data_IF_727549022838
#
_entry.id   IF_727549022838
#
_cell.length_a   1.000
_cell.length_b   1.000
_cell.length_c   1.000
_cell.angle_alpha   90.00
_cell.angle_beta   90.00
_cell.angle_gamma   90.00
#
_symmetry.space_group_name_H-M   'P 1'
#
loop_
_entity.id
_entity.type
_entity.pdbx_description
1 polymer ?
#
# COMPACT_ATOMS: atom_id res chain seq x y z
N UNK A 1 13.81 -14.87 1.77
CA UNK A 1 13.48 -13.59 2.65
C UNK A 1 13.17 -13.56 3.69
N UNK A 2 13.00 -12.05 4.81
CA UNK A 2 12.74 -12.29 5.88
C UNK A 2 11.74 -11.10 6.06
N UNK A 3 10.48 -11.11 6.39
CA UNK A 3 9.64 -9.62 6.38
C UNK A 3 9.92 -9.41 8.34
N UNK A 4 9.64 -8.15 8.61
CA UNK A 4 9.66 -7.70 9.92
C UNK A 4 8.34 -6.72 9.88
N UNK A 5 7.31 -7.50 10.64
CA UNK A 5 6.18 -7.10 11.08
C UNK A 5 5.61 -6.24 12.64
N UNK A 6 4.43 -5.75 12.77
CA UNK A 6 3.87 -5.79 13.78
C UNK A 6 2.26 -6.78 12.97
N UNK A 7 1.83 -7.66 13.93
CA UNK A 7 0.75 -8.44 13.99
C UNK A 7 -0.42 -7.56 13.94
N UNK A 8 -0.65 -6.35 14.58
CA UNK A 8 -1.85 -5.71 14.32
C UNK A 8 -1.87 -4.88 13.14
N UNK A 9 -0.66 -4.67 12.64
CA UNK A 9 -0.50 -3.62 11.61
C UNK A 9 -1.53 -4.01 10.21
N UNK A 10 -1.94 -3.53 9.31
CA UNK A 10 -2.92 -3.85 8.05
C UNK A 10 -1.96 -3.69 7.20
N UNK A 11 -1.28 -2.44 7.24
CA UNK A 11 -0.14 -2.63 5.81
C UNK A 11 0.86 -3.97 5.77
N UNK A 12 1.43 -4.75 7.06
CA UNK A 12 2.08 -5.75 7.27
C UNK A 12 0.99 -7.19 6.70
N UNK A 13 -0.74 -6.94 7.02
CA UNK A 13 -1.04 -8.06 6.78
C UNK A 13 -1.28 -8.22 5.06
N UNK A 14 -1.33 -7.02 4.26
CA UNK A 14 -1.51 -6.64 2.61
C UNK A 14 -0.30 -7.37 2.35
N UNK A 15 1.07 -7.44 2.80
CA UNK A 15 2.15 -7.98 2.14
C UNK A 15 1.94 -9.77 2.38
N UNK A 16 1.81 -9.55 3.33
CA UNK A 16 1.64 -11.20 3.57
C UNK A 16 0.57 -12.13 3.04
N UNK A 17 -0.37 -11.23 3.09
CA UNK A 17 -1.35 -11.34 2.11
C UNK A 17 -1.14 -12.01 0.25
N UNK A 18 -0.49 -11.21 0.00
CA UNK A 18 0.09 -10.95 -1.47
C UNK A 18 1.09 -12.40 -1.63
N UNK A 19 2.18 -12.47 -0.66
CA UNK A 19 3.10 -13.43 -0.66
C UNK A 19 2.11 -14.64 -0.64
N UNK A 20 1.35 -15.10 0.33
CA UNK A 20 0.61 -16.23 0.72
C UNK A 20 -0.03 -16.29 -0.94
N UNK A 21 -0.42 -15.35 -1.74
CA UNK A 21 -1.22 -15.60 -2.81
C UNK A 21 -0.33 -16.13 -3.79
N UNK A 22 0.74 -15.55 -3.80
CA UNK A 22 2.15 -15.61 -5.20
C UNK A 22 3.10 -17.01 -4.49
N UNK A 23 2.11 -17.82 -3.35
CA UNK A 23 2.68 -18.96 -2.88
C UNK A 23 4.72 -18.54 -2.34
N UNK A 24 4.85 -17.18 -2.27
CA UNK A 24 6.62 -16.91 -1.98
C UNK A 24 6.71 -17.08 -0.09
N UNK A 25 7.35 -18.46 0.16
CA UNK A 25 7.84 -18.33 1.74
C UNK A 25 8.46 -17.55 2.01
N UNK A 26 7.78 -16.07 2.95
CA UNK A 26 8.50 -15.45 3.69
C UNK A 26 8.94 -15.97 5.44
N UNK A 27 9.91 -15.49 5.83
CA UNK A 27 10.11 -16.04 6.76
C UNK A 27 9.79 -14.61 7.81
N UNK A 28 8.83 -14.37 8.70
CA UNK A 28 7.77 -13.52 9.02
C UNK A 28 8.58 -13.86 10.87
N UNK A 29 9.25 -12.47 10.90
CA UNK A 29 9.67 -11.71 12.46
C UNK A 29 8.51 -10.85 12.77
N UNK A 30 7.61 -11.11 14.00
CA UNK A 30 6.72 -10.06 14.61
C UNK A 30 7.93 -9.06 15.60
N UNK A 31 8.33 -8.25 15.32
CA UNK A 31 8.71 -6.58 16.03
C UNK A 31 7.73 -6.74 17.47
N UNK A 32 8.24 -6.28 18.20
CA UNK A 32 7.92 -5.53 19.58
C UNK A 32 7.60 -4.48 19.00
N UNK A 33 6.11 -3.85 19.61
CA UNK A 33 5.94 -2.41 19.60
C UNK A 33 7.21 -1.15 20.34
N UNK A 34 7.48 -1.70 21.32
CA UNK A 34 8.35 -0.79 22.34
C UNK A 34 9.71 -1.03 22.10
N UNK A 35 10.27 -1.94 20.52
CA UNK A 35 11.71 -2.28 19.80
C UNK A 35 11.55 -0.46 19.23
N UNK A 36 12.83 -0.07 19.54
CA UNK A 36 13.06 0.89 18.80
C UNK A 36 14.12 0.48 17.68
N UNK A 37 15.07 -0.69 17.81
CA UNK A 37 16.29 -0.42 17.38
C UNK A 37 15.99 -1.67 16.12
N UNK A 38 15.21 -2.86 15.95
CA UNK A 38 15.61 -3.68 15.30
C UNK A 38 15.32 -3.23 13.63
N UNK A 39 14.12 -2.26 13.41
CA UNK A 39 13.73 -1.72 12.17
C UNK A 39 14.81 -0.52 11.70
N UNK A 40 15.10 0.40 12.54
CA UNK A 40 15.85 1.66 12.94
C UNK A 40 17.42 0.80 12.55
N UNK A 41 18.13 -0.05 12.39
CA UNK A 41 18.90 -0.40 12.36
C UNK A 41 19.31 -1.12 11.09
N UNK A 42 17.84 -1.47 10.44
CA UNK A 42 17.93 -1.77 9.34
C UNK A 42 17.47 -0.80 8.13
N UNK A 43 16.97 0.42 8.44
CA UNK A 43 16.57 1.00 7.50
C UNK A 43 16.80 2.41 7.96
N UNK A 44 16.87 2.82 9.04
CA UNK A 44 17.34 4.26 9.74
C UNK A 44 16.33 4.85 10.22
N UNK A 45 14.67 4.20 10.57
CA UNK A 45 13.41 4.36 10.36
C UNK A 45 12.61 3.68 11.45
N UNK A 46 11.91 4.05 12.54
CA UNK A 46 10.67 2.97 13.12
C UNK A 46 10.02 3.21 12.45
N UNK A 47 9.49 1.58 11.05
CA UNK A 47 8.76 1.96 10.45
C UNK A 47 8.18 -0.04 10.08
N UNK A 48 7.27 -0.42 9.98
CA UNK A 48 7.23 -1.79 9.36
C UNK A 48 5.89 -1.51 8.31
N UNK A 49 5.68 -2.41 7.46
CA UNK A 49 6.68 -3.49 7.29
C UNK A 49 7.76 -3.05 6.89
N UNK A 50 9.15 -4.02 6.56
CA UNK A 50 10.49 -3.77 6.07
C UNK A 50 10.48 -5.58 5.81
N UNK A 51 11.27 -5.62 4.22
CA UNK A 51 11.42 -6.48 3.69
C UNK A 51 12.90 -6.72 3.67
N UNK A 52 13.65 -7.88 4.29
CA UNK A 52 15.41 -8.04 3.55
C UNK A 52 15.33 -9.25 3.00
N UNK A 53 15.81 -8.53 1.69
CA UNK A 53 15.83 -9.63 0.51
C UNK A 53 16.93 -10.56 0.83
N UNK A 54 17.34 -11.95 0.01
CA UNK A 54 18.72 -12.92 0.25
C UNK A 54 20.19 -11.83 0.28
N UNK A 55 19.94 -10.82 -0.65
CA UNK A 55 21.04 -10.14 -0.99
C UNK A 55 21.57 -9.30 0.11
N UNK A 56 20.79 -9.24 1.07
CA UNK A 56 20.81 -7.83 2.56
C UNK A 56 20.53 -6.96 2.15
N UNK A 57 19.97 -6.35 1.15
CA UNK A 57 19.74 -5.09 0.99
C UNK A 57 17.27 -5.32 1.44
N UNK A 58 17.33 -4.34 1.85
CA UNK A 58 16.06 -4.05 2.58
C UNK A 58 15.00 -2.95 2.10
N UNK A 59 13.79 -3.28 1.88
CA UNK A 59 12.91 -2.37 0.98
C UNK A 59 11.98 -2.18 2.01
N UNK A 60 11.53 -0.99 2.60
CA UNK A 60 10.74 -0.16 3.37
C UNK A 60 9.51 -0.38 2.62
N UNK A 61 8.24 -0.22 3.40
CA UNK A 61 6.91 0.41 2.11
C UNK A 61 6.46 -0.64 1.45
N UNK A 62 4.66 -0.55 2.14
CA UNK A 62 4.10 -1.90 2.00
C UNK A 62 3.68 -2.55 0.16
N UNK A 63 3.95 -0.99 -0.72
CA UNK A 63 3.69 -1.14 -2.15
C UNK A 63 4.92 -1.33 -2.63
N UNK A 64 6.01 -1.05 -2.72
CA UNK A 64 7.33 -1.59 -2.72
C UNK A 64 7.49 -2.66 -2.92
N UNK A 65 7.37 -3.55 -1.61
CA UNK A 65 7.70 -4.61 -1.18
C UNK A 65 6.50 -5.60 -2.18
N UNK A 66 5.50 -5.24 -2.26
CA UNK A 66 4.26 -5.77 -2.74
C UNK A 66 4.90 -6.34 -4.80
N UNK A 67 5.34 -5.03 -5.05
CA UNK A 67 5.69 -4.36 -6.61
C UNK A 67 7.24 -5.92 -7.01
N UNK A 68 7.69 -5.54 -5.74
CA UNK A 68 9.31 -6.76 -5.50
C UNK A 68 9.03 -7.93 -5.58
N UNK A 69 8.00 -8.50 -5.09
CA UNK A 69 6.93 -9.53 -4.83
C UNK A 69 6.74 -10.48 -6.07
N UNK A 70 5.65 -9.77 -6.68
CA UNK A 70 5.12 -9.78 -8.04
C UNK A 70 6.31 -9.68 -9.03
N UNK A 71 6.83 -9.02 -9.14
CA UNK A 71 8.21 -9.16 -10.43
C UNK A 71 9.14 -10.21 -9.36
N UNK A 72 9.24 -10.80 -8.77
CA UNK A 72 10.17 -11.99 -8.62
C UNK A 72 9.70 -13.22 -8.59
N UNK A 73 7.57 -12.92 -8.79
CA UNK A 73 7.12 -14.06 -9.28
C UNK A 73 7.04 -14.30 -10.64
N UNK A 74 7.61 -13.29 -11.57
CA UNK A 74 7.31 -13.78 -12.54
C UNK A 74 5.94 -13.10 -13.42
N UNK A 75 5.01 -12.60 -12.63
CA UNK A 75 3.61 -12.48 -12.47
C UNK A 75 3.51 -10.78 -12.97
N UNK A 76 3.09 -11.16 -14.05
CA UNK A 76 2.97 -9.25 -14.98
C UNK A 76 1.24 -9.00 -14.31
N UNK A 77 0.85 -9.38 -13.53
CA UNK A 77 -0.36 -8.84 -13.09
C UNK A 77 -0.06 -8.08 -11.71
N UNK A 78 0.13 -7.12 -12.64
CA UNK A 78 -0.69 -5.76 -11.55
C UNK A 78 -1.79 -5.43 -11.75
N UNK A 79 -2.78 -6.07 -10.24
CA UNK A 79 -4.45 -6.63 -10.54
C UNK A 79 -4.98 -5.74 -10.76
N UNK A 80 -4.90 -5.07 -11.77
CA UNK A 80 -5.93 -3.64 -11.39
C UNK A 80 -7.51 -3.91 -11.32
N UNK A 81 -7.77 -3.14 -10.10
CA UNK A 81 -9.11 -3.53 -9.35
C UNK A 81 -10.49 -3.87 -10.80
N UNK A 82 -11.13 -5.06 -10.52
CA UNK A 82 -12.33 -5.02 -11.53
C UNK A 82 -12.82 -3.49 -11.85
N UNK A 83 -13.50 -3.77 -13.10
CA UNK A 83 -14.27 -1.93 -13.26
C UNK A 83 -15.74 -2.06 -12.36
N UNK A 84 -15.93 -3.22 -11.73
CA UNK A 84 -17.35 -3.55 -10.67
C UNK A 84 -16.38 -3.19 -9.29
N UNK A 85 -15.22 -3.13 -9.13
CA UNK A 85 -14.97 -2.71 -7.87
C UNK A 85 -14.49 -0.94 -7.54
N UNK A 86 -13.77 -0.65 -9.15
CA UNK A 86 -13.11 0.28 -9.66
C UNK A 86 -14.64 1.68 -9.32
N UNK A 87 -15.48 0.83 -9.95
CA UNK A 87 -17.61 1.34 -10.26
C UNK A 87 -17.90 1.45 -8.41
N UNK A 88 -17.52 0.51 -7.80
CA UNK A 88 -17.80 0.85 -6.00
C UNK A 88 -17.35 1.68 -5.53
N UNK A 89 -16.08 1.90 -5.35
CA UNK A 89 -15.11 2.65 -4.97
C UNK A 89 -15.18 4.05 -4.77
N UNK A 90 -15.55 4.52 -6.35
CA UNK A 90 -16.04 5.78 -6.83
C UNK A 90 -17.08 5.93 -6.00
N UNK A 91 -18.29 4.95 -6.52
CA UNK A 91 -19.20 5.55 -5.50
C UNK A 91 -19.49 5.77 -4.37
N UNK A 92 -18.96 4.72 -3.37
CA UNK A 92 -18.67 4.87 -1.94
C UNK A 92 -17.92 6.05 -1.61
N UNK A 93 -16.93 6.44 -2.13
CA UNK A 93 -16.09 7.42 -2.01
C UNK A 93 -17.00 9.13 -1.86
N UNK A 94 -17.65 9.30 -2.71
CA UNK A 94 -18.49 9.64 -2.58
C UNK A 94 -19.92 9.82 -1.79
N UNK A 95 -20.34 9.14 -1.43
CA UNK A 95 -20.87 8.38 -0.19
C UNK A 95 -20.62 9.19 1.56
N UNK A 96 -18.86 8.17 1.46
CA UNK A 96 -18.21 9.18 2.46
C UNK A 96 -17.95 10.20 2.83
N UNK A 97 -17.96 10.96 1.69
CA UNK A 97 -17.47 12.42 1.82
C UNK A 97 -18.67 13.30 2.03
N UNK A 98 -20.04 12.83 1.76
CA UNK A 98 -21.47 13.46 1.78
C UNK A 98 -21.70 13.17 3.57
N UNK A 99 -20.73 12.89 4.42
CA UNK A 99 -21.09 12.54 5.90
C UNK A 99 -20.33 14.02 6.09
N UNK A 100 -19.03 14.28 5.71
CA UNK A 100 -17.86 14.91 6.29
C UNK A 100 -18.09 16.49 5.15
N UNK A 101 -18.85 16.59 4.40
CA UNK A 101 -18.62 18.03 3.60
C UNK A 101 -19.84 18.73 3.90
N UNK A 102 -20.62 18.52 5.03
CA UNK A 102 -21.68 19.61 4.94
C UNK A 102 -20.81 20.80 5.84
N UNK A 103 -20.02 20.57 6.08
CA UNK A 103 -19.15 21.75 6.67
C UNK A 103 -18.20 22.75 5.58
N UNK A 104 -17.93 22.52 4.66
CA UNK A 104 -17.14 23.01 3.24
C UNK A 104 -18.55 23.71 2.45
N UNK A 105 -19.02 24.83 2.30
CA UNK A 105 -19.90 25.29 1.33
C UNK A 105 -19.42 25.29 -0.08
N UNK A 106 -20.58 25.11 -0.98
CA UNK A 106 -20.67 24.41 -2.73
C UNK A 106 -19.65 24.97 -3.85
N UNK A 107 -18.42 26.19 -3.23
CA UNK A 107 -17.36 26.36 -4.11
C UNK A 107 -16.11 25.36 -3.40
N UNK A 108 -16.21 24.80 -2.38
CA UNK A 108 -15.07 23.96 -1.88
C UNK A 108 -14.86 22.57 -3.12
N UNK A 109 -15.99 22.05 -3.37
CA UNK A 109 -16.47 20.97 -4.32
C UNK A 109 -15.74 20.72 -5.51
N UNK A 110 -16.04 21.95 -6.40
CA UNK A 110 -15.79 22.07 -7.51
C UNK A 110 -14.13 22.04 -7.39
N UNK A 111 -13.16 22.82 -6.81
CA UNK A 111 -12.02 22.88 -6.21
C UNK A 111 -11.33 21.35 -6.39
N UNK A 112 -11.66 20.50 -5.44
CA UNK A 112 -11.22 19.60 -4.61
C UNK A 112 -11.48 18.32 -6.26
N UNK A 113 -12.61 18.30 -6.77
CA UNK A 113 -12.92 18.05 -7.71
C UNK A 113 -11.89 18.20 -9.31
N UNK A 114 -11.92 19.52 -9.33
CA UNK A 114 -11.05 19.61 -10.43
C UNK A 114 -9.22 19.26 -10.12
N UNK A 115 -9.25 19.12 -9.09
CA UNK A 115 -7.64 19.10 -8.96
C UNK A 115 -7.18 16.90 -8.42
N UNK A 116 -8.34 16.62 -8.39
CA UNK A 116 -8.17 14.88 -8.24
C UNK A 116 -8.56 14.75 -9.91
N UNK A 117 -9.24 15.06 -10.33
CA UNK A 117 -9.30 14.49 -11.92
C UNK A 117 -8.07 14.92 -12.63
N UNK A 118 -7.54 16.08 -12.11
CA UNK A 118 -6.31 16.37 -12.85
C UNK A 118 -5.38 15.36 -12.73
N UNK A 119 -4.94 15.10 -11.64
CA UNK A 119 -4.78 13.76 -11.20
C UNK A 119 -4.27 12.51 -11.52
N UNK A 120 -5.82 11.88 -12.02
CA UNK A 120 -5.86 10.82 -12.28
C UNK A 120 -6.40 10.83 -13.86
N UNK A 121 -6.00 12.09 -15.03
CA UNK A 121 -5.71 12.05 -16.39
C UNK A 121 -3.90 12.05 -16.72
N UNK A 122 -3.35 12.74 -15.62
CA UNK A 122 -1.92 12.50 -15.70
C UNK A 122 -1.32 11.48 -15.87
N UNK A 123 -1.75 10.57 -15.24
CA UNK A 123 -1.10 8.71 -14.82
C UNK A 123 -1.80 7.96 -15.47
N UNK A 124 -2.72 8.18 -16.71
CA UNK A 124 -3.30 7.33 -18.45
C UNK A 124 -2.07 8.13 -19.45
N UNK A 125 -1.25 9.57 -19.23
CA UNK A 125 -0.88 9.60 -20.78
C UNK A 125 1.00 9.84 -20.39
N UNK A 126 1.53 8.67 -19.52
CA UNK A 126 2.65 8.56 -19.30
C UNK A 126 3.66 7.29 -19.24
N UNK A 127 2.48 6.42 -20.20
CA UNK A 127 3.20 4.83 -20.61
C UNK A 127 3.50 4.76 -22.33
#
# INVERSE_FOLDING_TARGET
>A
MTLYIYEHCPFCARVRYVAAVLNIPLNVVIVAYDDDTTTVDLIGAKQVPVLRKEDGECVAESLDIIDYLIELAGSSDHRKPSLAALKWQQAAFFASTKTGVSALGGDGIARVFNRISALGLADQERN
#
